data_IF_634323705528
#
_entry.id   IF_634323705528
#
_cell.length_a   1.000
_cell.length_b   1.000
_cell.length_c   1.000
_cell.angle_alpha   90.00
_cell.angle_beta   90.00
_cell.angle_gamma   90.00
#
_symmetry.space_group_name_H-M   'P 1'
#
loop_
_entity.id
_entity.type
_entity.pdbx_description
1 polymer ?
#
# COMPACT_ATOMS: atom_id res chain seq x y z
N UNK A 1 -3.90 9.31 -13.35
CA UNK A 1 -3.00 8.62 -14.31
C UNK A 1 -3.55 8.29 -15.65
N UNK A 2 -2.41 9.30 -16.16
CA UNK A 2 -3.25 9.81 -17.61
C UNK A 2 -2.15 9.88 -18.81
N UNK A 3 -1.37 8.68 -19.18
CA UNK A 3 -0.81 8.67 -20.55
C UNK A 3 -1.43 7.47 -21.34
N UNK A 4 -1.06 5.91 -20.96
CA UNK A 4 -1.59 5.07 -22.03
C UNK A 4 -3.04 4.05 -21.81
N UNK A 5 -4.09 4.79 -21.39
CA UNK A 5 -5.56 3.79 -21.81
C UNK A 5 -6.20 4.19 -22.29
N UNK A 6 -6.62 3.49 -23.24
CA UNK A 6 -7.68 3.63 -24.12
C UNK A 6 -9.40 3.56 -23.58
N UNK A 7 -9.20 3.89 -22.17
CA UNK A 7 -10.46 3.88 -21.55
C UNK A 7 -10.16 4.87 -20.82
N UNK A 8 -11.28 6.05 -21.09
CA UNK A 8 -11.28 7.67 -20.37
C UNK A 8 -11.58 7.16 -19.10
N UNK A 9 -11.26 7.97 -17.76
CA UNK A 9 -11.49 7.13 -16.57
C UNK A 9 -13.18 8.67 -16.20
N UNK A 10 -13.26 9.27 -17.22
CA UNK A 10 -14.29 9.81 -17.24
C UNK A 10 -15.49 9.53 -17.64
N UNK A 11 -15.46 8.15 -17.90
CA UNK A 11 -16.78 7.55 -18.65
C UNK A 11 -17.52 6.81 -17.33
N UNK A 12 -17.07 6.29 -16.33
CA UNK A 12 -18.03 5.83 -15.22
C UNK A 12 -18.33 6.89 -14.24
N UNK A 13 -17.06 8.33 -13.97
CA UNK A 13 -17.75 9.28 -13.23
C UNK A 13 -18.71 9.97 -13.71
N UNK A 14 -18.97 10.22 -15.14
CA UNK A 14 -20.23 10.88 -16.00
C UNK A 14 -21.39 9.91 -15.69
N UNK A 15 -21.43 8.27 -16.12
CA UNK A 15 -22.75 7.60 -16.11
C UNK A 15 -23.02 7.44 -14.63
N UNK A 16 -22.18 7.58 -13.74
CA UNK A 16 -22.12 6.72 -12.31
C UNK A 16 -21.63 7.54 -11.36
N UNK A 17 -21.19 8.57 -11.12
CA UNK A 17 -20.90 9.51 -10.66
C UNK A 17 -19.21 9.61 -9.96
N UNK A 18 -19.02 8.00 -9.48
CA UNK A 18 -17.76 7.60 -8.83
C UNK A 18 -17.95 6.13 -8.88
N UNK A 19 -16.32 5.75 -8.74
CA UNK A 19 -16.10 4.05 -9.36
C UNK A 19 -16.99 3.37 -8.17
N UNK A 20 -17.11 3.80 -6.81
CA UNK A 20 -17.42 3.07 -5.84
C UNK A 20 -19.03 2.77 -5.84
N UNK A 21 -19.69 3.85 -6.70
CA UNK A 21 -21.40 4.04 -7.01
C UNK A 21 -21.51 3.33 -8.22
N UNK A 22 -20.44 2.82 -9.27
CA UNK A 22 -20.59 2.39 -10.50
C UNK A 22 -20.79 0.73 -10.00
N UNK A 23 -19.62 0.28 -8.59
CA UNK A 23 -19.84 -1.24 -8.09
C UNK A 23 -21.33 -1.10 -7.57
N UNK A 24 -21.36 -0.42 -6.89
CA UNK A 24 -22.70 -0.31 -6.06
C UNK A 24 -23.91 -0.95 -7.01
N UNK A 25 -23.89 0.74 -8.11
CA UNK A 25 -25.13 -0.31 -9.11
C UNK A 25 -24.75 -1.64 -10.14
N UNK A 26 -23.61 -1.96 -9.92
CA UNK A 26 -23.43 -3.41 -10.62
C UNK A 26 -23.70 -4.63 -9.52
N UNK A 27 -24.75 -4.01 -7.86
CA UNK A 27 -24.99 -5.78 -7.01
C UNK A 27 -23.77 -5.59 -6.51
N UNK A 28 -22.48 -5.14 -6.41
CA UNK A 28 -21.02 -5.48 -5.24
C UNK A 28 -21.25 -4.72 -4.33
N UNK A 29 -20.32 -4.90 -3.23
CA UNK A 29 -20.54 -3.96 -2.34
C UNK A 29 -19.04 -2.63 -2.42
N UNK A 30 -19.56 -1.90 -2.30
CA UNK A 30 -18.38 -0.60 -2.74
C UNK A 30 -17.29 -0.81 -1.58
N UNK A 31 -15.82 -0.47 -1.83
CA UNK A 31 -15.34 -0.57 -0.49
C UNK A 31 -15.21 0.92 0.17
N UNK A 32 -15.29 0.84 1.46
CA UNK A 32 -15.20 1.91 2.23
C UNK A 32 -14.25 2.94 2.51
N UNK A 33 -14.49 4.08 2.67
CA UNK A 33 -14.22 5.32 2.56
C UNK A 33 -12.70 5.23 3.68
N UNK A 34 -11.67 5.42 3.45
CA UNK A 34 -10.56 5.35 4.54
C UNK A 34 -11.18 6.74 5.45
N UNK A 35 -11.70 6.31 6.95
CA UNK A 35 -12.31 7.17 7.46
C UNK A 35 -11.31 8.27 8.19
N UNK A 36 -10.09 8.25 8.54
CA UNK A 36 -9.39 8.62 8.97
C UNK A 36 -7.78 8.67 7.62
N UNK A 37 -7.06 9.62 7.24
CA UNK A 37 -5.56 9.89 7.08
C UNK A 37 -4.86 9.30 8.07
N UNK A 38 -3.78 8.56 7.84
CA UNK A 38 -3.30 8.13 9.00
C UNK A 38 -2.13 9.20 9.37
N UNK A 39 -2.09 9.43 10.72
CA UNK A 39 -1.06 10.89 10.99
C UNK A 39 0.47 10.25 10.64
N UNK A 40 0.95 11.46 10.04
CA UNK A 40 2.33 11.47 9.73
C UNK A 40 3.01 11.27 11.45
N UNK A 41 4.17 10.07 11.26
CA UNK A 41 4.72 9.96 12.20
C UNK A 41 6.53 10.76 12.54
N UNK A 42 6.93 10.55 13.41
CA UNK A 42 8.01 11.80 14.13
C UNK A 42 9.47 10.85 13.40
N UNK A 43 9.20 9.12 12.96
CA UNK A 43 10.04 7.53 13.09
C UNK A 43 9.73 7.01 11.52
N UNK A 44 10.84 6.83 11.17
CA UNK A 44 10.10 5.97 10.20
C UNK A 44 9.62 4.41 10.51
N UNK A 45 8.30 4.01 10.24
CA UNK A 45 7.67 3.03 10.78
C UNK A 45 8.72 1.53 10.24
N UNK A 46 9.38 1.84 9.33
CA UNK A 46 10.19 0.39 8.75
C UNK A 46 11.40 0.64 9.55
N UNK A 47 12.11 1.12 9.47
CA UNK A 47 13.35 1.40 9.88
C UNK A 47 13.53 1.76 11.27
N UNK A 48 12.55 2.41 11.94
CA UNK A 48 12.45 3.72 13.47
C UNK A 48 13.74 4.41 13.52
N UNK A 49 14.05 4.66 12.43
CA UNK A 49 15.29 5.63 12.35
C UNK A 49 14.65 7.39 12.21
N UNK A 50 15.30 8.31 12.89
CA UNK A 50 14.41 9.54 12.54
C UNK A 50 15.47 10.58 11.94
N UNK A 51 14.99 9.51 10.58
CA UNK A 51 15.80 10.21 8.95
C UNK A 51 15.15 11.17 8.69
N UNK A 52 15.64 12.76 7.73
CA UNK A 52 14.76 13.43 7.76
C UNK A 52 13.69 13.39 7.10
N UNK A 53 12.66 14.06 7.15
CA UNK A 53 11.75 13.66 6.12
C UNK A 53 11.02 12.17 5.89
N UNK A 54 9.69 11.98 5.98
CA UNK A 54 9.27 11.22 5.71
C UNK A 54 7.88 11.20 3.88
N UNK A 55 8.27 10.54 3.16
CA UNK A 55 7.81 10.81 1.98
C UNK A 55 6.16 9.28 2.15
N UNK A 56 5.12 9.86 1.44
CA UNK A 56 3.67 9.09 1.62
C UNK A 56 4.17 7.45 0.42
N UNK A 57 3.67 6.70 0.77
CA UNK A 57 4.19 5.45 -0.02
C UNK A 57 3.05 5.31 -0.06
N UNK A 58 2.10 5.03 -1.74
CA UNK A 58 0.97 4.85 -2.25
C UNK A 58 0.80 3.51 -2.37
N UNK A 59 -0.22 2.90 -1.59
CA UNK A 59 -0.40 0.94 -2.05
C UNK A 59 -1.83 1.23 -3.04
N UNK A 60 -2.73 2.40 -2.95
CA UNK A 60 -3.87 2.56 -4.06
C UNK A 60 -3.85 4.17 -4.34
N UNK A 61 -3.79 4.41 -4.87
CA UNK A 61 -4.16 5.91 -6.02
C UNK A 61 -5.49 6.17 -6.12
N UNK A 62 -5.80 7.54 -6.30
CA UNK A 62 -7.55 7.90 -6.50
C UNK A 62 -8.03 8.78 -5.22
N UNK A 63 -9.51 8.70 -5.18
CA UNK A 63 -10.24 9.41 -4.47
C UNK A 63 -10.19 8.49 -2.77
N UNK A 64 -9.79 7.40 -3.17
CA UNK A 64 -9.72 6.19 -2.02
C UNK A 64 -8.02 6.16 -1.86
N UNK A 65 -7.25 6.89 -1.68
CA UNK A 65 -5.71 7.16 -1.20
C UNK A 65 -5.50 6.75 -0.23
N UNK A 66 -4.51 5.11 -0.38
CA UNK A 66 -4.58 4.61 0.53
C UNK A 66 -3.13 3.95 0.90
N UNK A 67 -1.88 4.42 2.16
CA UNK A 67 -0.76 4.57 2.07
C UNK A 67 -0.25 4.44 3.59
N UNK A 68 1.45 4.93 3.69
CA UNK A 68 2.11 4.99 4.66
C UNK A 68 3.09 5.72 4.51
N UNK A 69 3.31 6.32 5.72
CA UNK A 69 5.07 7.53 5.96
C UNK A 69 5.49 6.31 6.19
N UNK A 70 7.20 6.44 4.81
CA UNK A 70 8.06 6.17 4.89
C UNK A 70 9.12 7.13 4.71
N UNK A 71 10.75 6.61 5.22
CA UNK A 71 11.65 7.43 5.28
C UNK A 71 12.28 7.27 3.37
N UNK A 72 12.82 8.05 2.57
CA UNK A 72 13.20 7.98 1.35
C UNK A 72 13.77 6.35 0.93
N UNK A 73 14.95 5.99 1.78
CA UNK A 73 15.59 4.75 1.33
C UNK A 73 14.49 3.53 1.90
N UNK A 74 13.93 3.75 2.86
CA UNK A 74 12.58 2.66 3.27
C UNK A 74 11.74 2.48 1.83
N UNK A 75 11.36 3.70 1.28
CA UNK A 75 10.49 4.10 0.39
C UNK A 75 11.02 3.22 -0.76
N UNK A 76 12.11 3.75 -1.27
CA UNK A 76 13.18 3.29 -2.51
C UNK A 76 13.25 1.56 -2.33
N UNK A 77 13.25 0.84 -1.31
CA UNK A 77 13.21 -0.57 -0.80
C UNK A 77 12.10 -1.02 -0.51
N UNK A 78 11.51 -0.63 -0.73
CA UNK A 78 9.82 -0.94 -1.05
C UNK A 78 9.63 -1.40 -2.39
N UNK A 79 10.09 -0.25 -3.26
CA UNK A 79 10.16 -0.44 -4.70
C UNK A 79 11.33 -1.20 -5.36
N UNK A 80 11.85 -1.81 -4.86
CA UNK A 80 12.71 -2.30 -4.90
C UNK A 80 12.69 -3.12 -6.17
N UNK A 81 13.39 -3.62 -7.18
CA UNK A 81 12.96 -4.82 -8.34
C UNK A 81 11.68 -4.70 -8.94
N UNK A 82 10.66 -5.53 -8.99
CA UNK A 82 9.35 -5.45 -9.83
C UNK A 82 8.47 -5.13 -8.72
N UNK A 83 8.86 -4.50 -7.58
CA UNK A 83 8.17 -3.43 -6.59
C UNK A 83 7.44 -2.07 -7.37
N UNK A 84 8.50 -1.74 -8.31
CA UNK A 84 8.42 -1.02 -9.13
C UNK A 84 7.19 -0.54 -9.72
N UNK A 85 6.40 0.47 -9.90
CA UNK A 85 4.85 0.65 -10.87
C UNK A 85 4.99 0.30 -11.65
N UNK A 86 5.46 0.17 -12.69
CA UNK A 86 6.22 -0.18 -14.35
C UNK A 86 5.57 -1.94 -14.77
N UNK A 87 5.94 -2.81 -13.01
CA UNK A 87 5.72 -4.27 -13.69
C UNK A 87 4.38 -4.70 -13.17
N UNK A 88 4.10 -5.11 -13.67
CA UNK A 88 2.38 -6.19 -13.59
C UNK A 88 1.56 -6.72 -12.49
N UNK A 89 2.85 -6.93 -11.50
CA UNK A 89 2.44 -7.54 -10.32
C UNK A 89 2.68 -6.69 -9.27
N UNK A 90 3.32 -5.57 -9.21
CA UNK A 90 4.71 -4.40 -8.14
C UNK A 90 3.71 -4.63 -7.06
N UNK A 91 2.40 -4.62 -7.08
CA UNK A 91 1.99 -4.75 -5.68
C UNK A 91 2.38 -5.79 -4.69
N UNK A 92 2.15 -7.35 -5.48
CA UNK A 92 2.89 -8.32 -4.70
C UNK A 92 4.22 -8.06 -3.98
N UNK A 93 4.95 -7.77 -5.20
CA UNK A 93 6.74 -7.51 -4.95
C UNK A 93 6.97 -6.92 -3.92
N UNK A 94 6.04 -5.58 -3.97
CA UNK A 94 6.06 -4.04 -2.66
C UNK A 94 5.97 -4.80 -1.47
N UNK A 95 4.83 -6.03 -1.32
CA UNK A 95 4.59 -5.68 0.01
C UNK A 95 5.57 -7.07 0.26
N UNK A 96 6.02 -7.83 -0.47
CA UNK A 96 6.97 -8.94 0.02
C UNK A 96 8.55 -8.02 -0.01
N UNK A 97 8.58 -7.04 -0.44
CA UNK A 97 10.10 -6.26 0.33
C UNK A 97 9.56 -5.48 1.42
N UNK A 98 8.54 -4.73 1.52
CA UNK A 98 8.09 -4.16 2.69
C UNK A 98 8.02 -5.00 3.78
N UNK A 99 7.33 -6.72 3.80
CA UNK A 99 7.79 -7.32 4.74
C UNK A 99 8.77 -7.96 4.81
N UNK A 100 9.33 -8.55 4.17
CA UNK A 100 11.26 -8.72 4.43
C UNK A 100 11.66 -7.39 5.21
N UNK A 101 11.82 -6.46 4.66
CA UNK A 101 12.64 -5.26 5.12
C UNK A 101 11.99 -5.24 6.82
N UNK A 102 11.07 -5.06 7.17
CA UNK A 102 10.24 -5.20 8.23
C UNK A 102 11.18 -5.63 9.23
N UNK A 103 10.74 -7.40 9.07
CA UNK A 103 11.16 -8.38 9.83
C UNK A 103 12.74 -8.56 9.91
N UNK A 104 13.31 -7.66 8.76
CA UNK A 104 14.79 -8.04 8.67
C UNK A 104 15.38 -6.92 9.98
N UNK A 105 14.68 -5.25 9.93
CA UNK A 105 15.31 -4.45 10.76
C UNK A 105 14.50 -4.56 12.64
N UNK A 106 13.28 -6.07 12.73
CA UNK A 106 13.28 -6.33 14.17
C UNK A 106 14.06 -7.31 14.95
N UNK A 107 14.71 -8.37 13.31
CA UNK A 107 15.36 -9.28 14.07
C UNK A 107 14.95 -10.58 14.41
N UNK A 108 15.39 -11.79 14.46
CA UNK A 108 15.10 -13.37 14.49
C UNK A 108 14.41 -13.35 15.59
N UNK A 109 13.79 -12.62 16.74
CA UNK A 109 13.19 -12.91 17.51
C UNK A 109 12.17 -12.13 18.19
N UNK A 110 11.60 -11.10 16.72
CA UNK A 110 10.40 -10.97 16.79
C UNK A 110 9.13 -12.13 15.83
N UNK A 111 8.09 -11.71 16.95
CA UNK A 111 7.15 -13.12 16.06
C UNK A 111 6.41 -12.01 15.45
N UNK A 112 6.16 -12.17 14.36
CA UNK A 112 5.54 -11.60 12.73
C UNK A 112 4.02 -11.45 13.00
N UNK A 113 3.51 -10.66 13.53
CA UNK A 113 1.57 -10.70 13.33
C UNK A 113 0.91 -9.83 12.09
N UNK A 114 0.29 -10.86 11.41
CA UNK A 114 -0.08 -10.12 10.20
C UNK A 114 -1.01 -8.59 10.00
N UNK A 115 -2.26 -8.62 11.48
CA UNK A 115 -3.10 -7.76 11.57
C UNK A 115 -2.05 -6.62 11.74
N UNK A 116 -1.31 -6.81 12.93
CA UNK A 116 -0.23 -5.31 13.33
C UNK A 116 0.69 -4.86 12.12
N UNK A 117 1.00 -5.59 11.46
CA UNK A 117 1.43 -5.53 10.26
C UNK A 117 0.96 -4.77 9.38
N UNK A 118 -0.27 -5.36 8.83
CA UNK A 118 -2.06 -4.62 7.93
C UNK A 118 -2.15 -3.18 8.90
N UNK A 119 -2.22 -3.07 9.75
CA UNK A 119 -2.15 -1.63 10.64
C UNK A 119 -1.35 -0.98 10.40
N UNK A 120 0.00 -1.30 10.56
CA UNK A 120 1.24 -0.49 11.31
C UNK A 120 1.39 0.47 9.68
N UNK A 121 1.08 -0.54 8.32
CA UNK A 121 1.36 0.25 7.18
C UNK A 121 0.11 0.13 6.45
N UNK A 122 -1.11 0.00 7.06
CA UNK A 122 -2.12 0.52 6.39
C UNK A 122 -2.13 -0.31 4.94
N UNK A 123 -2.19 -1.13 5.39
CA UNK A 123 -2.23 -1.75 4.07
C UNK A 123 -3.88 -2.06 3.52
N UNK A 124 -3.94 -2.49 1.84
CA UNK A 124 -5.27 -2.77 1.33
C UNK A 124 -5.78 -4.18 1.80
N UNK A 125 -6.61 -4.70 1.79
CA UNK A 125 -7.01 -5.89 1.98
C UNK A 125 -5.99 -6.93 1.16
N UNK A 126 -4.98 -7.32 1.75
CA UNK A 126 -3.95 -8.01 1.04
C UNK A 126 -3.21 -8.98 1.80
N UNK A 127 -3.93 -9.38 3.43
CA UNK A 127 -3.29 -10.31 4.27
C UNK A 127 -2.61 -11.73 3.38
N UNK A 128 -3.31 -12.06 2.47
CA UNK A 128 -2.42 -13.27 2.09
C UNK A 128 -1.47 -13.20 1.21
N UNK A 129 -0.66 -11.89 0.87
CA UNK A 129 0.16 -11.60 0.78
C UNK A 129 1.50 -10.89 1.63
N UNK A 130 1.12 -10.58 2.99
CA UNK A 130 1.37 -10.50 4.25
C UNK A 130 2.02 -11.57 4.83
N UNK A 131 0.59 -12.19 4.95
CA UNK A 131 1.30 -14.32 5.62
C UNK A 131 2.52 -14.45 4.57
N UNK A 132 2.18 -14.79 3.05
CA UNK A 132 3.37 -15.48 2.15
C UNK A 132 4.29 -14.42 2.18
N UNK A 133 4.65 -13.22 2.57
CA UNK A 133 5.99 -12.41 3.06
C UNK A 133 6.56 -13.04 4.37
N UNK A 134 5.50 -13.49 5.40
CA UNK A 134 6.06 -13.58 6.48
C UNK A 134 7.00 -14.88 6.19
N UNK A 135 6.06 -16.01 5.48
CA UNK A 135 6.29 -17.85 5.12
C UNK A 135 7.63 -17.39 4.77
N UNK A 136 8.14 -16.46 3.99
CA UNK A 136 9.54 -16.44 2.48
C UNK A 136 10.37 -15.51 3.25
N UNK A 137 10.59 -15.12 4.33
CA UNK A 137 11.90 -14.43 5.01
C UNK A 137 12.36 -15.21 5.62
#
# INVERSE_FOLDING_TARGET
MDKHGKHVGALYTYRFGSWNEAIERAGYTPRDPIDEPMDRPSECPLCEEEQGGLDFHHWRYGENELGCYLCRECHDEVHRGQGRRSHSNWLVHSVQNLVSTHLQYRGSDYEADVEQIMEQYNLPDVCDLVEMGIENA
#
